data_IF_016611236689
#
_entry.id   IF_016611236689
#
_cell.length_a   1.000
_cell.length_b   1.000
_cell.length_c   1.000
_cell.angle_alpha   90.00
_cell.angle_beta   90.00
_cell.angle_gamma   90.00
#
_symmetry.space_group_name_H-M   'P 1'
#
loop_
_entity.id
_entity.type
_entity.pdbx_description
1 polymer ?
#
# COMPACT_ATOMS: atom_id res chain seq x y z
N UNK A 1 -24.78 12.03 -24.90
CA UNK A 1 -24.23 13.18 -24.15
C UNK A 1 -23.86 12.39 -22.71
N UNK A 2 -22.52 12.43 -22.39
CA UNK A 2 -22.30 11.49 -21.67
C UNK A 2 -22.31 12.59 -20.49
N UNK A 3 -23.08 13.13 -19.15
CA UNK A 3 -23.16 13.39 -18.02
C UNK A 3 -21.75 12.59 -17.37
N UNK A 4 -20.52 13.25 -17.88
CA UNK A 4 -19.03 12.76 -16.58
C UNK A 4 -19.37 14.08 -15.95
N UNK A 5 -19.29 13.57 -14.95
CA UNK A 5 -18.99 14.27 -13.35
C UNK A 5 -17.56 14.64 -13.01
N UNK A 6 -17.36 15.71 -13.41
CA UNK A 6 -15.82 15.84 -13.18
C UNK A 6 -15.44 15.31 -11.63
N UNK A 7 -14.23 14.04 -12.65
CA UNK A 7 -13.43 13.66 -11.05
C UNK A 7 -13.27 14.53 -10.01
N UNK A 8 -13.51 14.13 -8.94
CA UNK A 8 -12.54 15.17 -7.74
C UNK A 8 -11.10 15.22 -7.85
N UNK A 9 -10.40 16.00 -7.52
CA UNK A 9 -9.26 16.05 -7.58
C UNK A 9 -8.24 15.69 -6.33
N UNK A 10 -9.56 15.79 -5.05
CA UNK A 10 -8.69 14.71 -4.12
C UNK A 10 -8.84 13.33 -4.42
N UNK A 11 -9.20 12.69 -5.13
CA UNK A 11 -8.99 11.32 -5.74
C UNK A 11 -7.84 11.26 -6.13
N UNK A 12 -7.44 11.80 -6.47
CA UNK A 12 -5.94 11.43 -7.41
C UNK A 12 -5.07 10.40 -6.83
N UNK A 13 -4.88 9.50 -7.42
CA UNK A 13 -3.71 8.59 -7.00
C UNK A 13 -2.27 8.99 -7.87
N UNK A 14 -1.45 9.78 -7.07
CA UNK A 14 -0.28 10.68 -7.62
C UNK A 14 0.98 9.61 -7.17
N UNK A 15 1.82 8.84 -8.26
CA UNK A 15 3.14 8.35 -7.96
C UNK A 15 4.11 9.21 -7.22
N UNK A 16 4.82 8.42 -6.16
CA UNK A 16 5.52 9.65 -5.69
C UNK A 16 5.47 10.96 -4.97
N UNK A 17 3.96 11.12 -4.90
CA UNK A 17 3.71 12.76 -4.73
C UNK A 17 2.73 12.62 -3.50
N UNK A 18 1.78 11.54 -3.34
CA UNK A 18 0.92 11.49 -2.02
C UNK A 18 -0.38 10.71 -3.06
N UNK A 19 -1.88 11.54 -2.42
CA UNK A 19 -3.06 11.45 -2.96
C UNK A 19 -4.10 12.98 -3.07
N UNK A 20 -4.06 13.62 -3.83
CA UNK A 20 -4.82 14.71 -4.53
C UNK A 20 -3.86 15.82 -3.71
N UNK A 21 -4.69 16.57 -2.19
CA UNK A 21 -3.95 17.48 -2.07
C UNK A 21 -3.11 17.09 -0.84
N UNK A 22 -3.01 15.59 -0.39
CA UNK A 22 -2.75 15.02 0.64
C UNK A 22 -1.09 14.77 0.30
N UNK A 23 -0.09 15.28 0.65
CA UNK A 23 1.57 15.21 -0.07
C UNK A 23 2.02 14.37 1.05
N UNK A 24 3.01 13.07 0.20
CA UNK A 24 4.14 12.66 1.21
C UNK A 24 4.73 13.65 1.91
N UNK A 25 5.38 13.20 3.09
CA UNK A 25 5.60 13.81 4.04
C UNK A 25 5.20 15.21 4.60
N UNK A 26 4.06 15.42 4.25
CA UNK A 26 3.41 15.97 5.17
C UNK A 26 3.03 15.58 6.24
N UNK A 27 2.68 16.28 7.27
CA UNK A 27 2.45 15.89 8.87
C UNK A 27 1.34 15.41 8.90
N UNK A 28 1.19 14.71 10.07
CA UNK A 28 -0.22 13.95 9.90
C UNK A 28 -1.42 14.82 10.65
N UNK A 29 -0.67 15.68 11.00
CA UNK A 29 -1.73 16.76 11.52
C UNK A 29 -2.94 17.42 10.38
N UNK A 30 -2.35 17.33 8.79
CA UNK A 30 -3.03 17.70 7.72
C UNK A 30 -4.14 17.15 8.14
N UNK A 31 -4.41 15.93 8.43
CA UNK A 31 -5.59 15.02 8.15
C UNK A 31 -7.01 15.23 8.20
N UNK A 32 -6.86 16.26 9.60
CA UNK A 32 -8.33 16.93 9.78
C UNK A 32 -8.80 18.01 9.08
N UNK A 33 -7.65 18.47 7.97
CA UNK A 33 -8.12 19.41 6.95
C UNK A 33 -8.86 18.79 6.18
N UNK A 34 -8.86 17.09 5.93
CA UNK A 34 -9.52 16.49 4.47
C UNK A 34 -10.33 15.45 5.39
N UNK A 35 -10.94 15.26 6.39
CA UNK A 35 -11.77 14.82 7.28
C UNK A 35 -13.10 14.36 6.64
N UNK A 36 -13.75 15.35 6.14
CA UNK A 36 -15.20 15.60 5.20
C UNK A 36 -14.79 14.35 3.75
N UNK A 37 -13.81 14.50 3.27
CA UNK A 37 -12.99 13.74 2.15
C UNK A 37 -13.07 12.18 2.13
N UNK A 38 -12.01 12.00 3.23
CA UNK A 38 -11.84 10.40 3.49
C UNK A 38 -12.47 9.72 4.20
N UNK A 39 -13.53 11.04 5.02
CA UNK A 39 -14.51 10.38 6.22
C UNK A 39 -13.87 9.77 7.12
N UNK A 40 -14.49 8.90 8.38
CA UNK A 40 -14.20 8.54 9.23
C UNK A 40 -12.99 8.07 9.63
N UNK A 41 -11.88 8.04 10.44
CA UNK A 41 -10.90 6.75 11.16
C UNK A 41 -11.76 6.20 11.99
N UNK A 42 -11.13 4.87 11.16
CA UNK A 42 -12.31 3.39 12.16
C UNK A 42 -11.06 2.68 12.78
N UNK A 43 -10.18 3.14 12.30
CA UNK A 43 -9.03 2.29 13.91
C UNK A 43 -7.65 3.04 13.16
N UNK A 44 -6.94 3.19 14.11
CA UNK A 44 -5.47 3.42 14.36
C UNK A 44 -4.10 2.56 14.76
N UNK A 45 -3.21 2.50 14.04
CA UNK A 45 -2.49 1.48 14.87
C UNK A 45 -0.94 2.30 15.01
N UNK A 46 -0.42 2.40 16.31
CA UNK A 46 0.71 2.68 16.67
C UNK A 46 1.83 1.73 16.89
N UNK A 47 3.03 1.28 15.98
CA UNK A 47 3.88 0.48 16.57
C UNK A 47 4.64 1.64 17.69
N UNK A 48 4.83 1.01 18.76
CA UNK A 48 5.45 0.98 19.92
C UNK A 48 6.34 0.15 19.94
N UNK A 49 7.32 0.33 20.15
CA UNK A 49 8.20 -0.83 19.90
C UNK A 49 8.16 -1.36 21.76
N UNK A 50 7.87 -0.53 22.96
CA UNK A 50 8.29 -0.75 24.21
C UNK A 50 6.43 -1.32 24.54
N UNK A 51 5.39 -1.42 23.70
CA UNK A 51 4.27 -1.90 24.02
C UNK A 51 4.56 -3.51 23.06
N UNK A 52 5.38 -3.40 22.19
CA UNK A 52 5.42 -4.93 21.51
C UNK A 52 6.52 -5.94 22.50
N UNK A 53 7.53 -5.12 23.25
CA UNK A 53 8.24 -5.98 24.21
C UNK A 53 7.66 -6.54 25.19
N UNK A 54 6.61 -5.50 25.86
CA UNK A 54 6.06 -5.61 26.85
C UNK A 54 4.91 -6.85 26.71
N UNK A 55 3.82 -6.51 24.91
CA UNK A 55 3.37 -7.95 24.89
C UNK A 55 3.81 -9.19 24.68
N UNK A 56 5.13 -9.08 24.19
CA UNK A 56 5.87 -10.28 23.96
C UNK A 56 6.60 -10.73 25.21
N UNK A 57 7.22 -10.58 26.31
CA UNK A 57 6.89 -10.77 27.53
C UNK A 57 6.01 -11.47 28.28
N UNK A 58 4.64 -10.85 28.62
CA UNK A 58 3.56 -11.12 28.63
C UNK A 58 2.85 -12.50 27.80
N UNK A 59 2.94 -12.29 26.27
CA UNK A 59 3.06 -13.86 25.88
C UNK A 59 3.80 -15.50 26.34
N UNK A 60 5.19 -14.95 26.13
CA UNK A 60 6.11 -16.22 26.82
C UNK A 60 5.68 -16.17 28.17
N UNK A 61 5.27 -15.40 29.19
CA UNK A 61 5.25 -15.27 30.98
C UNK A 61 3.81 -16.78 30.58
N UNK A 62 2.80 -16.02 30.10
CA UNK A 62 1.46 -17.24 29.74
C UNK A 62 1.54 -18.30 29.17
N UNK A 63 2.60 -18.17 28.12
CA UNK A 63 3.27 -19.83 27.96
C UNK A 63 4.44 -20.36 28.24
N UNK A 64 4.88 -20.46 29.53
CA UNK A 64 6.25 -20.20 30.09
C UNK A 64 6.78 -21.88 29.89
N UNK A 65 5.97 -22.96 29.76
CA UNK A 65 5.66 -24.15 29.23
C UNK A 65 6.31 -24.52 27.45
N UNK A 66 5.78 -23.70 26.80
CA UNK A 66 6.24 -23.98 25.44
C UNK A 66 7.66 -23.16 25.15
N UNK A 67 7.71 -21.51 25.92
CA UNK A 67 8.51 -20.86 25.87
C UNK A 67 10.06 -20.82 26.66
N UNK A 68 11.34 -20.77 25.77
CA UNK A 68 12.23 -20.46 26.93
C UNK A 68 13.10 -19.30 26.86
N UNK A 69 13.59 -19.07 28.12
CA UNK A 69 14.36 -17.57 28.35
C UNK A 69 15.36 -17.09 27.08
N UNK A 70 15.70 -18.22 26.11
CA UNK A 70 16.68 -18.30 24.99
C UNK A 70 16.04 -17.55 24.28
N UNK A 71 14.70 -18.35 23.90
CA UNK A 71 13.79 -17.98 22.61
C UNK A 71 13.11 -16.54 22.94
N UNK A 72 12.89 -15.93 24.28
CA UNK A 72 12.84 -14.65 24.40
C UNK A 72 13.73 -13.61 23.80
N UNK A 73 14.99 -13.58 24.51
CA UNK A 73 15.85 -13.16 23.68
C UNK A 73 16.49 -12.98 22.49
N UNK A 74 16.69 -14.58 21.88
CA UNK A 74 16.22 -13.96 20.57
C UNK A 74 15.46 -13.39 19.33
N UNK A 75 14.21 -13.32 20.23
CA UNK A 75 13.33 -12.80 19.73
C UNK A 75 13.33 -10.97 20.06
N UNK A 76 13.72 -10.92 20.84
CA UNK A 76 14.03 -9.33 21.29
C UNK A 76 15.51 -9.13 20.54
N UNK A 77 16.02 -9.69 20.63
CA UNK A 77 17.53 -9.35 19.52
C UNK A 77 17.32 -9.01 18.02
N UNK A 78 16.05 -10.10 17.32
CA UNK A 78 16.05 -9.95 15.99
C UNK A 78 14.40 -8.33 16.49
N UNK A 79 13.29 -8.13 17.12
CA UNK A 79 13.08 -7.12 17.58
C UNK A 79 13.92 -5.84 17.49
N UNK A 80 15.28 -5.84 18.07
CA UNK A 80 15.97 -4.35 18.10
C UNK A 80 16.19 -4.53 16.92
N UNK A 81 16.76 -5.10 16.11
CA UNK A 81 17.88 -5.03 14.25
C UNK A 81 16.54 -4.26 13.55
N UNK A 82 14.78 -4.89 14.03
CA UNK A 82 13.88 -4.53 13.13
C UNK A 82 13.46 -3.30 13.79
N UNK A 83 13.59 -2.76 15.13
CA UNK A 83 13.29 -1.69 15.71
C UNK A 83 13.93 -0.06 15.69
N UNK A 84 14.59 -0.03 15.45
CA UNK A 84 14.96 0.68 15.06
C UNK A 84 14.98 1.22 13.09
N UNK A 85 13.88 0.49 12.50
CA UNK A 85 13.40 1.17 11.53
C UNK A 85 12.19 1.35 11.59
N UNK A 86 10.96 1.09 12.32
CA UNK A 86 10.11 0.89 12.79
C UNK A 86 9.46 1.96 13.95
N UNK A 87 10.72 2.23 14.30
CA UNK A 87 9.92 3.67 15.21
C UNK A 87 9.32 4.86 14.68
N UNK A 88 8.50 5.34 15.82
CA UNK A 88 7.59 6.02 14.79
C UNK A 88 7.15 5.69 13.92
N UNK A 89 6.44 4.39 13.67
CA UNK A 89 5.32 4.24 12.80
C UNK A 89 4.22 4.49 13.01
N UNK A 90 3.08 4.68 12.42
CA UNK A 90 1.71 4.59 12.38
C UNK A 90 0.83 4.72 11.50
N UNK A 91 -0.17 4.23 11.30
CA UNK A 91 -0.99 3.83 10.68
C UNK A 91 -2.92 3.95 10.81
N UNK A 92 -3.18 5.02 9.90
CA UNK A 92 -4.78 4.64 10.27
C UNK A 92 -5.47 4.41 8.58
N UNK A 93 -7.00 4.20 9.49
CA UNK A 93 -7.09 3.32 8.44
C UNK A 93 -8.90 4.19 8.20
N UNK A 94 -9.01 4.38 7.32
CA UNK A 94 -10.46 5.22 7.04
C UNK A 94 -11.91 4.46 6.40
N UNK A 95 -12.77 4.89 6.66
CA UNK A 95 -14.15 4.47 6.10
C UNK A 95 -14.06 4.49 4.84
N UNK A 96 -13.57 4.98 4.01
CA UNK A 96 -13.75 5.05 2.32
C UNK A 96 -12.49 4.18 1.59
N UNK A 97 -12.21 3.40 2.43
CA UNK A 97 -10.97 2.66 1.66
C UNK A 97 -9.54 3.02 1.60
N UNK A 98 -9.55 4.32 2.39
CA UNK A 98 -7.96 3.90 2.02
C UNK A 98 -7.32 4.57 3.80
N UNK A 99 -6.12 4.11 4.09
CA UNK A 99 -5.34 4.03 5.06
C UNK A 99 -3.76 4.78 4.65
N UNK A 100 -3.45 5.47 5.39
CA UNK A 100 -2.30 6.02 5.59
C UNK A 100 -1.06 5.61 6.51
N UNK A 101 -0.12 5.51 6.12
CA UNK A 101 1.27 5.27 6.82
C UNK A 101 2.18 6.09 7.33
N UNK A 102 2.58 6.87 8.27
CA UNK A 102 3.18 7.72 8.96
C UNK A 102 4.51 6.88 9.20
N UNK A 103 5.90 7.61 8.80
CA UNK A 103 7.20 7.95 9.66
C UNK A 103 7.45 8.38 10.20
N UNK A 104 7.97 8.95 11.34
CA UNK A 104 8.40 10.28 12.20
C UNK A 104 7.11 11.29 11.69
N UNK A 105 5.83 11.03 11.97
CA UNK A 105 4.72 11.70 11.93
C UNK A 105 4.79 12.21 10.45
N UNK A 106 5.39 11.87 9.52
CA UNK A 106 5.48 12.08 8.02
C UNK A 106 4.57 10.97 7.16
N UNK A 107 3.82 11.31 6.30
CA UNK A 107 3.50 10.21 5.20
C UNK A 107 4.46 9.50 4.68
N UNK A 108 4.14 8.32 4.63
CA UNK A 108 5.34 7.44 3.58
C UNK A 108 4.63 6.77 2.75
N UNK A 109 3.32 6.26 3.22
CA UNK A 109 2.54 4.97 2.12
C UNK A 109 0.96 6.00 2.21
N UNK A 110 0.10 5.57 0.99
CA UNK A 110 -0.35 5.71 0.82
C UNK A 110 -1.54 4.02 0.17
N UNK A 111 -2.17 3.29 1.28
CA UNK A 111 -2.60 2.57 0.62
C UNK A 111 -4.08 2.33 0.31
N UNK A 112 -5.07 1.54 -1.00
CA UNK A 112 -5.91 2.06 -1.04
C UNK A 112 -6.77 0.59 -1.47
N UNK A 113 -8.10 0.30 -0.85
CA UNK A 113 -9.09 -1.12 -1.55
C UNK A 113 -9.97 -0.36 -2.34
N UNK A 114 -10.99 -1.60 -2.91
CA UNK A 114 -12.12 -1.44 -3.49
C UNK A 114 -13.05 -1.00 -2.95
N UNK A 115 -13.19 -0.37 -1.65
CA UNK A 115 -14.06 0.50 -1.83
C UNK A 115 -13.66 2.21 -1.50
N UNK A 116 -12.62 2.58 -1.70
CA UNK A 116 -12.11 3.99 -2.24
C UNK A 116 -12.99 3.78 -4.21
N UNK A 117 -14.01 3.95 -4.03
CA UNK A 117 -14.68 4.25 -5.46
C UNK A 117 -14.53 5.20 -6.26
N UNK A 118 -13.72 6.91 -5.60
CA UNK A 118 -13.48 7.98 -6.40
C UNK A 118 -12.09 7.43 -6.31
N UNK A 119 -11.37 6.98 -5.85
CA UNK A 119 -9.87 6.81 -6.57
C UNK A 119 -9.65 6.93 -8.19
N UNK A 120 -8.74 7.77 -8.65
CA UNK A 120 -8.35 7.56 -10.42
C UNK A 120 -6.81 7.87 -10.34
N UNK A 121 -6.44 7.49 -11.22
CA UNK A 121 -5.15 7.87 -11.96
C UNK A 121 -5.21 8.74 -13.08
N UNK A 122 -4.97 10.35 -13.09
CA UNK A 122 -5.51 10.58 -14.16
C UNK A 122 -6.62 10.82 -14.88
N UNK A 123 -7.65 10.85 -14.23
CA UNK A 123 -8.77 10.76 -14.30
C UNK A 123 -9.34 9.29 -15.26
N UNK A 124 -8.77 8.13 -15.08
CA UNK A 124 -9.12 6.90 -15.47
C UNK A 124 -9.31 5.98 -13.76
N UNK A 125 -10.70 5.79 -13.84
CA UNK A 125 -10.66 5.42 -12.28
C UNK A 125 -10.30 3.81 -12.01
N UNK A 126 -9.56 3.55 -10.91
CA UNK A 126 -8.89 2.76 -10.41
C UNK A 126 -9.59 1.32 -10.39
N UNK A 127 -10.79 1.08 -9.76
CA UNK A 127 -11.09 0.02 -9.23
C UNK A 127 -12.35 -0.37 -10.34
N UNK A 128 -12.56 0.26 -11.13
CA UNK A 128 -13.84 0.40 -12.33
C UNK A 128 -13.43 0.05 -13.38
N UNK A 129 -12.12 0.41 -14.27
CA UNK A 129 -11.29 0.31 -15.19
C UNK A 129 -11.43 -0.92 -15.23
N UNK A 130 -11.47 -1.47 -17.35
CA UNK A 130 -10.68 -2.96 -17.02
C UNK A 130 -9.28 -2.94 -16.64
N UNK A 131 -8.76 -4.07 -15.88
CA UNK A 131 -7.66 -4.18 -15.46
C UNK A 131 -6.34 -3.93 -16.47
N UNK A 132 -6.81 -4.42 -17.63
CA UNK A 132 -5.55 -4.44 -17.98
C UNK A 132 -5.35 -3.28 -19.45
N UNK A 133 -6.32 -2.79 -19.29
CA UNK A 133 -6.75 -1.40 -19.91
C UNK A 133 -5.81 -0.05 -18.90
N UNK A 134 -6.25 -0.75 -17.95
CA UNK A 134 -5.86 0.25 -16.49
C UNK A 134 -4.16 0.22 -16.61
N UNK A 135 -3.43 -0.92 -16.66
CA UNK A 135 -2.23 -1.23 -16.31
C UNK A 135 -1.39 -0.78 -17.74
N UNK A 136 -1.75 -1.09 -18.88
CA UNK A 136 -1.12 -0.02 -20.07
C UNK A 136 -1.17 1.38 -20.35
N UNK A 137 -2.57 2.06 -19.06
CA UNK A 137 -2.33 3.25 -19.51
C UNK A 137 -1.81 3.91 -18.72
N UNK A 138 -1.61 3.24 -16.97
CA UNK A 138 -0.57 3.81 -16.14
C UNK A 138 1.14 3.41 -17.07
N UNK A 139 1.21 2.45 -17.51
CA UNK A 139 2.65 2.21 -18.27
C UNK A 139 3.08 3.44 -18.97
N UNK A 140 1.95 3.74 -19.57
CA UNK A 140 2.14 4.71 -20.77
C UNK A 140 2.52 6.17 -20.19
N UNK A 141 1.85 6.59 -18.94
CA UNK A 141 1.77 7.38 -18.69
C UNK A 141 2.81 8.12 -17.58
N UNK A 142 3.32 6.85 -17.21
CA UNK A 142 4.87 6.84 -16.03
C UNK A 142 5.61 6.24 -17.02
N UNK A 143 5.99 6.21 -18.32
CA UNK A 143 7.26 5.65 -19.40
C UNK A 143 7.30 4.59 -18.26
N UNK A 144 7.07 3.49 -17.90
CA UNK A 144 7.61 2.74 -16.81
C UNK A 144 7.13 1.33 -17.94
N UNK A 145 7.74 0.21 -18.17
CA UNK A 145 7.35 -1.20 -17.85
C UNK A 145 6.95 -2.10 -16.69
N UNK A 146 5.75 -2.09 -16.17
CA UNK A 146 5.66 -2.78 -15.06
C UNK A 146 6.24 -4.44 -14.80
N UNK A 147 6.46 -4.85 -13.64
CA UNK A 147 7.06 -6.27 -13.21
C UNK A 147 5.76 -6.61 -13.17
N UNK A 148 5.61 -8.22 -12.87
CA UNK A 148 4.37 -9.00 -11.93
C UNK A 148 5.31 -10.65 -11.83
N UNK A 149 4.35 -10.71 -10.18
CA UNK A 149 4.62 -11.80 -9.61
C UNK A 149 3.21 -12.61 -8.93
N UNK A 150 2.99 -13.43 -9.53
CA UNK A 150 1.59 -14.00 -9.02
C UNK A 150 0.27 -13.02 -9.28
N UNK A 151 0.02 -12.29 -8.19
CA UNK A 151 -0.88 -11.38 -8.22
C UNK A 151 -0.93 -9.28 -8.01
N UNK A 152 0.80 -9.59 -7.71
CA UNK A 152 1.28 -8.19 -7.83
C UNK A 152 1.77 -7.44 -8.68
N UNK A 153 1.42 -6.41 -9.66
CA UNK A 153 2.22 -5.53 -10.54
C UNK A 153 2.97 -4.80 -9.91
N UNK A 154 4.19 -4.36 -9.91
CA UNK A 154 4.67 -3.53 -9.56
C UNK A 154 5.27 -2.37 -10.74
N UNK A 155 5.31 -0.90 -10.19
CA UNK A 155 5.58 -0.29 -11.31
C UNK A 155 7.23 0.51 -10.30
N UNK A 156 8.15 -0.37 -10.13
CA UNK A 156 9.61 -0.09 -9.32
C UNK A 156 9.84 1.64 -9.46
N UNK A 157 10.17 1.63 -10.50
CA UNK A 157 10.59 3.36 -10.39
C UNK A 157 9.79 4.47 -9.96
N UNK A 158 8.63 3.84 -9.61
CA UNK A 158 7.18 4.95 -9.26
C UNK A 158 6.90 4.62 -8.01
N UNK A 159 7.58 3.43 -7.32
CA UNK A 159 7.03 2.92 -5.87
C UNK A 159 5.67 2.65 -5.94
N UNK A 160 4.98 2.19 -6.91
CA UNK A 160 3.28 2.11 -7.02
C UNK A 160 3.36 0.28 -7.40
N UNK A 161 2.40 0.11 -6.48
CA UNK A 161 1.75 -1.84 -6.69
C UNK A 161 0.45 -1.91 -6.46
N UNK A 162 -0.10 -2.74 -7.30
CA UNK A 162 -1.57 -3.22 -7.66
C UNK A 162 -1.62 -4.73 -7.40
N UNK A 163 -2.26 -4.84 -6.55
CA UNK A 163 -2.60 -5.97 -5.88
C UNK A 163 -4.17 -7.09 -6.76
N UNK A 164 -4.05 -8.29 -7.02
CA UNK A 164 -4.93 -8.78 -7.44
C UNK A 164 -5.92 -7.83 -8.97
N UNK A 165 -5.52 -7.03 -9.67
CA UNK A 165 -5.62 -6.71 -10.49
C UNK A 165 -5.78 -7.67 -11.98
N UNK A 166 -4.60 -8.09 -12.32
CA UNK A 166 -3.91 -9.34 -12.70
C UNK A 166 -3.77 -10.40 -12.16
N UNK A 167 -3.94 -11.87 -12.55
CA UNK A 167 -3.22 -12.82 -12.39
C UNK A 167 -2.06 -13.82 -13.13
N UNK A 168 -0.93 -13.79 -13.16
CA UNK A 168 0.01 -14.63 -13.78
C UNK A 168 -0.24 -15.77 -14.00
N UNK A 169 -0.96 -16.49 -15.24
CA UNK A 169 -0.52 -17.96 -16.04
C UNK A 169 0.65 -18.38 -16.13
N UNK A 170 0.47 -19.67 -16.44
CA UNK A 170 1.71 -20.60 -16.56
C UNK A 170 1.59 -20.31 -18.07
N UNK A 171 2.99 -20.07 -18.79
CA UNK A 171 3.69 -19.50 -19.90
C UNK A 171 3.40 -18.47 -20.15
N UNK A 172 3.43 -17.48 -19.30
CA UNK A 172 3.59 -16.06 -19.17
C UNK A 172 2.41 -15.21 -19.90
N UNK A 173 1.77 -15.61 -19.84
CA UNK A 173 0.24 -15.10 -19.94
C UNK A 173 -0.50 -14.52 -18.64
N UNK A 174 -1.87 -13.87 -19.06
CA UNK A 174 -2.41 -13.05 -17.84
C UNK A 174 -3.81 -13.09 -18.03
N UNK A 175 -4.49 -12.86 -16.81
CA UNK A 175 -6.08 -12.99 -16.81
C UNK A 175 -6.31 -12.19 -15.87
N UNK A 176 -7.78 -11.56 -15.81
CA UNK A 176 -8.02 -10.70 -15.00
C UNK A 176 -8.41 -11.25 -13.89
N UNK A 177 -7.79 -10.39 -12.26
CA UNK A 177 -8.03 -11.21 -10.98
C UNK A 177 -8.96 -10.95 -10.57
N UNK A 178 -9.33 -10.74 -9.13
CA UNK A 178 -10.78 -10.94 -8.57
C UNK A 178 -10.98 -9.39 -8.16
N UNK A 179 -11.98 -8.80 -8.85
CA UNK A 179 -12.94 -7.48 -8.66
C UNK A 179 -12.38 -7.19 -6.92
N UNK A 180 -13.33 -8.14 -6.11
CA UNK A 180 -13.40 -7.94 -4.81
C UNK A 180 -11.41 -8.13 -4.29
N UNK A 181 -11.19 -7.41 -3.21
CA UNK A 181 -10.03 -7.18 -2.88
C UNK A 181 -8.99 -7.00 -3.65
N UNK A 182 -9.51 -6.31 -4.42
CA UNK A 182 -8.32 -5.17 -5.27
C UNK A 182 -7.62 -3.93 -4.19
N UNK A 183 -6.20 -4.26 -4.54
CA UNK A 183 -5.80 -3.31 -3.53
C UNK A 183 -4.18 -2.37 -4.71
N UNK A 184 -4.45 -1.12 -4.35
CA UNK A 184 -3.04 -0.44 -4.64
C UNK A 184 -2.43 -0.08 -3.22
N UNK A 185 -1.18 -0.01 -3.26
CA UNK A 185 -0.22 0.89 -2.51
C UNK A 185 0.79 1.87 -3.52
N UNK A 186 1.31 2.98 -2.92
CA UNK A 186 2.63 3.84 -3.46
C UNK A 186 2.78 4.28 -2.30
N UNK A 187 3.92 4.75 -2.43
CA UNK A 187 5.18 5.19 -1.65
C UNK A 187 5.90 6.71 -2.09
N UNK A 188 6.55 7.14 -0.90
CA UNK A 188 7.32 8.06 -1.53
C UNK A 188 8.62 7.91 -1.89
N UNK A 189 9.16 6.52 -1.20
CA UNK A 189 10.50 6.09 -1.38
C UNK A 189 10.17 4.26 -1.94
N UNK A 190 11.24 3.75 -2.12
CA UNK A 190 10.96 2.46 -2.11
C UNK A 190 10.56 1.49 -0.72
N UNK A 191 9.71 0.67 -1.27
CA UNK A 191 9.10 -0.24 -0.31
C UNK A 191 9.79 -0.83 0.83
N UNK A 192 9.65 -0.33 2.35
CA UNK A 192 10.67 -0.55 3.08
C UNK A 192 10.55 -2.31 3.11
N UNK A 193 11.55 -3.01 3.23
CA UNK A 193 10.97 -4.51 3.32
C UNK A 193 10.21 -5.29 2.25
N UNK A 194 10.46 -4.37 1.14
CA UNK A 194 9.91 -4.80 -0.17
C UNK A 194 10.64 -6.17 -0.28
N UNK A 195 9.66 -7.10 -0.95
CA UNK A 195 10.09 -8.31 -1.36
C UNK A 195 11.11 -8.01 -2.59
N UNK A 196 12.13 -9.27 -2.66
CA UNK A 196 12.96 -9.13 -3.51
C UNK A 196 12.25 -9.44 -5.16
N UNK A 197 12.45 -8.54 -5.93
CA UNK A 197 11.69 -7.97 -7.14
C UNK A 197 12.52 -9.07 -8.26
N UNK A 198 13.73 -9.60 -7.93
CA UNK A 198 14.15 -10.85 -8.76
C UNK A 198 13.90 -12.57 -8.83
N UNK A 199 12.76 -12.29 -8.25
CA UNK A 199 11.12 -13.01 -9.19
C UNK A 199 10.52 -12.40 -9.88
N UNK A 200 10.19 -11.27 -9.87
CA UNK A 200 9.24 -10.79 -10.73
C UNK A 200 9.85 -10.94 -12.71
N UNK A 201 8.85 -10.73 -13.15
CA UNK A 201 9.18 -10.58 -14.65
C UNK A 201 8.47 -9.69 -15.12
N UNK A 202 9.19 -9.11 -16.54
CA UNK A 202 8.43 -7.60 -16.94
C UNK A 202 7.15 -8.53 -17.54
N UNK A 203 6.05 -7.59 -16.81
CA UNK A 203 4.57 -7.84 -17.73
C UNK A 203 4.71 -7.04 -19.00
N UNK A 204 4.37 -7.92 -20.18
CA UNK A 204 4.15 -8.34 -21.31
C UNK A 204 2.96 -6.95 -21.75
N UNK A 205 3.00 -5.80 -22.03
CA UNK A 205 2.09 -4.82 -22.33
C UNK A 205 1.60 -4.22 -23.72
N UNK A 206 2.66 -5.57 -24.63
CA UNK A 206 2.81 -5.46 -26.08
C UNK A 206 1.42 -5.97 -26.52
N UNK A 207 0.11 -5.82 -25.96
CA UNK A 207 -1.25 -6.68 -26.52
C UNK A 207 -1.30 -5.97 -27.51
N UNK A 208 -1.58 -7.04 -28.59
CA UNK A 208 -2.59 -6.72 -29.95
C UNK A 208 -3.66 -6.40 -29.49
#
# INVERSE_FOLDING_TARGET
MSNIKPHSPFWELLPLKGLGPIRFLTDKSALETYRDELGSITAEESVNLEQQQQLLHDTVNQFSEFFSQEDLNNVLEAMQVIGDSRDDVSKVYMDAGISLEYKANQLVEVFADDRAKGLHFQGMPLFASDPKELVIYISKQLNEIPCIKDEEIAFPEHNLFLFSFLIEQPGGAYKEGKKKGRTVSWWNSARPYGEDLSGYHLLDISFN
#
